data_IF_061633197809
#
_entry.id   IF_061633197809
#
_cell.length_a   1.000
_cell.length_b   1.000
_cell.length_c   1.000
_cell.angle_alpha   90.00
_cell.angle_beta   90.00
_cell.angle_gamma   90.00
#
_symmetry.space_group_name_H-M   'P 1'
#
loop_
_entity.id
_entity.type
_entity.pdbx_description
1 polymer ?
#
# COMPACT_ATOMS: atom_id res chain seq x y z
N UNK A 1 -13.38 -5.99 -3.92
CA UNK A 1 -12.87 -6.79 -4.44
C UNK A 1 -14.08 -8.28 -4.82
N UNK A 2 -15.42 -8.32 -4.56
CA UNK A 2 -16.42 -9.39 -4.64
C UNK A 2 -16.47 -9.40 -6.05
N UNK A 3 -16.74 -8.44 -6.99
CA UNK A 3 -17.50 -8.57 -8.49
C UNK A 3 -16.22 -9.31 -9.37
N UNK A 4 -15.02 -9.64 -8.93
CA UNK A 4 -13.99 -10.50 -10.18
C UNK A 4 -13.74 -11.95 -9.35
N UNK A 5 -14.29 -12.12 -8.48
CA UNK A 5 -14.05 -13.34 -7.73
C UNK A 5 -15.54 -14.23 -7.95
N UNK A 6 -16.73 -13.89 -9.44
CA UNK A 6 -17.80 -14.34 -9.07
C UNK A 6 -18.41 -15.86 -9.11
N UNK A 7 -16.90 -16.70 -9.14
CA UNK A 7 -16.67 -18.18 -9.34
C UNK A 7 -16.67 -19.00 -8.03
N UNK A 8 -15.79 -17.79 -7.18
CA UNK A 8 -15.61 -18.15 -6.03
C UNK A 8 -15.16 -17.75 -4.62
N UNK A 9 -15.58 -16.63 -4.76
CA UNK A 9 -15.83 -15.40 -3.73
C UNK A 9 -16.85 -15.16 -3.44
N UNK A 10 -18.05 -15.17 -1.71
CA UNK A 10 -18.88 -14.97 -1.63
C UNK A 10 -19.07 -13.45 -1.30
N UNK A 11 -20.19 -13.01 -2.06
CA UNK A 11 -20.00 -11.50 -1.72
C UNK A 11 -19.80 -11.25 0.42
N UNK A 12 -19.28 -10.26 0.64
CA UNK A 12 -18.80 -10.04 1.90
C UNK A 12 -18.05 -11.21 2.71
N UNK A 13 -17.34 -11.88 2.34
CA UNK A 13 -16.85 -13.04 2.30
C UNK A 13 -14.97 -12.96 2.90
N UNK A 14 -14.58 -12.44 3.93
CA UNK A 14 -13.52 -12.41 4.14
C UNK A 14 -12.69 -13.33 3.80
N UNK A 15 -13.12 -14.13 4.01
CA UNK A 15 -11.89 -15.91 4.46
C UNK A 15 -12.21 -16.23 2.77
N UNK A 16 -13.07 -16.26 2.05
CA UNK A 16 -13.19 -17.03 0.79
C UNK A 16 -12.05 -15.95 -0.32
N UNK A 17 -11.77 -14.10 0.26
CA UNK A 17 -11.20 -13.37 -0.13
C UNK A 17 -8.96 -13.96 0.03
N UNK A 18 -9.39 -14.29 1.71
CA UNK A 18 -8.38 -14.20 2.21
C UNK A 18 -7.65 -16.18 1.42
N UNK A 19 -8.73 -16.60 0.96
CA UNK A 19 -8.42 -18.19 0.41
C UNK A 19 -7.79 -17.71 -0.96
N UNK A 20 -8.46 -16.87 -1.45
CA UNK A 20 -7.81 -16.96 -3.11
C UNK A 20 -6.61 -16.22 -3.30
N UNK A 21 -6.88 -14.69 -1.71
CA UNK A 21 -5.23 -13.90 -2.53
C UNK A 21 -4.38 -13.85 -0.77
N UNK A 22 -4.40 -14.82 -0.11
CA UNK A 22 -3.72 -14.88 1.52
C UNK A 22 -2.10 -15.49 1.60
N UNK A 23 -1.72 -16.01 0.17
CA UNK A 23 -0.79 -15.81 -0.72
C UNK A 23 1.04 -15.19 -0.38
N UNK A 24 -0.02 -13.62 -0.76
CA UNK A 24 0.96 -12.35 -0.71
C UNK A 24 -0.01 -11.52 -0.18
N UNK A 25 -0.11 -11.23 1.00
CA UNK A 25 -0.92 -10.40 1.66
C UNK A 25 0.31 -9.50 2.00
N UNK A 26 -0.26 -7.78 2.60
CA UNK A 26 0.87 -7.27 3.39
C UNK A 26 1.36 -7.87 4.58
N UNK A 27 2.80 -7.85 5.15
CA UNK A 27 3.49 -7.88 5.95
C UNK A 27 3.82 -9.50 5.90
N UNK A 28 4.08 -10.40 6.82
CA UNK A 28 4.41 -11.64 6.98
C UNK A 28 3.52 -12.98 7.61
N UNK A 29 2.40 -12.28 6.95
CA UNK A 29 1.06 -13.31 7.48
C UNK A 29 0.52 -14.21 6.20
N UNK A 30 0.52 -15.59 6.16
CA UNK A 30 -0.33 -16.05 4.99
C UNK A 30 -1.66 -16.89 5.11
N UNK A 31 -2.30 -16.64 4.95
CA UNK A 31 -3.93 -17.50 4.64
C UNK A 31 -3.72 -18.26 3.57
N UNK A 32 -3.81 -19.56 3.65
CA UNK A 32 -3.68 -20.62 2.79
C UNK A 32 -4.46 -22.06 3.16
N UNK A 33 -5.27 -22.17 2.00
CA UNK A 33 -5.83 -23.51 2.28
C UNK A 33 -5.65 -24.57 3.02
N UNK A 34 -6.45 -25.43 3.92
CA UNK A 34 -5.84 -26.19 4.53
C UNK A 34 -5.61 -27.74 4.36
N UNK A 35 -5.83 -27.77 3.04
CA UNK A 35 -6.34 -28.93 2.45
C UNK A 35 -4.83 -29.01 1.16
N UNK A 36 -4.22 -27.95 1.02
CA UNK A 36 -3.34 -26.90 0.11
C UNK A 36 -3.58 -27.14 -1.12
N UNK A 37 -4.95 -27.25 -1.37
CA UNK A 37 -5.41 -26.85 -2.86
C UNK A 37 -5.94 -25.16 -2.43
N UNK A 38 -4.69 -24.54 -2.93
CA UNK A 38 -5.23 -23.24 -3.74
C UNK A 38 -6.13 -23.46 -4.79
N UNK A 39 -7.12 -23.18 -4.35
CA UNK A 39 -8.54 -23.00 -5.51
C UNK A 39 -7.96 -22.12 -7.16
N UNK A 40 -6.91 -23.00 -7.81
CA UNK A 40 -6.74 -22.49 -9.20
C UNK A 40 -8.35 -23.34 -9.83
N UNK A 41 -8.43 -22.33 -10.22
CA UNK A 41 -9.79 -23.23 -11.42
C UNK A 41 -9.40 -23.92 -12.69
N UNK A 42 -9.30 -25.11 -12.33
CA UNK A 42 -9.08 -25.87 -13.80
C UNK A 42 -10.50 -25.38 -14.64
N UNK A 43 -10.26 -23.92 -15.33
CA UNK A 43 -11.14 -23.92 -16.43
C UNK A 43 -9.97 -23.76 -17.93
N UNK A 44 -9.92 -24.80 -18.31
CA UNK A 44 -9.42 -25.07 -19.45
C UNK A 44 -9.46 -23.88 -20.79
N UNK A 45 -9.18 -22.71 -20.65
CA UNK A 45 -9.06 -21.78 -21.29
C UNK A 45 -8.15 -20.22 -20.95
N UNK A 46 -7.03 -20.51 -21.70
CA UNK A 46 -5.61 -19.51 -21.89
C UNK A 46 -5.49 -18.61 -20.63
N UNK A 47 -4.12 -19.21 -20.04
CA UNK A 47 -3.28 -18.66 -19.10
C UNK A 47 -3.81 -17.09 -19.33
N UNK A 48 -4.43 -16.94 -17.62
CA UNK A 48 -4.72 -15.37 -17.61
C UNK A 48 -4.06 -15.07 -16.47
N UNK A 49 -2.50 -14.41 -16.14
CA UNK A 49 -1.79 -14.03 -14.29
C UNK A 49 -3.17 -13.69 -13.76
N UNK A 50 -3.86 -13.99 -12.58
CA UNK A 50 -4.40 -13.76 -11.73
C UNK A 50 -3.56 -12.49 -10.70
N UNK A 51 -4.75 -11.58 -11.07
CA UNK A 51 -4.24 -10.41 -10.64
C UNK A 51 -4.63 -10.13 -9.44
N UNK A 52 -3.87 -9.49 -8.69
CA UNK A 52 -3.77 -9.51 -6.82
C UNK A 52 -4.25 -7.85 -6.28
N UNK A 53 -5.08 -7.51 -6.19
CA UNK A 53 -5.71 -6.41 -6.03
C UNK A 53 -5.61 -5.76 -4.49
N UNK A 54 -5.93 -4.90 -3.73
CA UNK A 54 -6.13 -4.02 -2.36
C UNK A 54 -7.70 -3.12 -2.86
N UNK A 55 -8.15 -3.14 -1.71
CA UNK A 55 -9.28 -2.72 -1.66
C UNK A 55 -9.39 -1.25 -0.82
N UNK A 56 -8.10 -0.17 -0.94
CA UNK A 56 -8.63 0.86 -0.38
C UNK A 56 -8.10 2.06 -1.18
N UNK A 57 -9.26 2.19 -2.23
CA UNK A 57 -9.90 3.88 -2.66
C UNK A 57 -9.28 4.31 -3.95
N UNK A 58 -9.95 4.18 -4.92
CA UNK A 58 -9.23 5.16 -6.11
C UNK A 58 -8.80 4.58 -7.39
N UNK A 59 -7.02 4.97 -6.34
CA UNK A 59 -5.66 3.99 -7.62
C UNK A 59 -5.92 2.39 -7.74
N UNK A 60 -5.40 1.81 -8.44
CA UNK A 60 -5.84 0.72 -9.02
C UNK A 60 -4.21 0.33 -8.75
N UNK A 61 -3.85 -1.13 -7.82
CA UNK A 61 -2.03 -1.29 -7.55
C UNK A 61 -2.17 -2.66 -7.65
N UNK A 62 -1.13 -3.64 -8.20
CA UNK A 62 -0.86 -4.63 -8.57
C UNK A 62 0.50 -5.17 -7.67
N UNK A 63 0.87 -6.03 -6.82
CA UNK A 63 2.26 -6.58 -6.38
C UNK A 63 2.80 -7.06 -7.68
N UNK A 64 4.38 -6.80 -7.98
CA UNK A 64 4.67 -7.06 -9.23
C UNK A 64 6.33 -7.32 -8.59
N UNK A 65 6.54 -8.21 -9.88
CA UNK A 65 8.51 -8.56 -10.15
C UNK A 65 9.07 -7.38 -11.03
N UNK A 66 10.34 -7.05 -10.56
CA UNK A 66 10.72 -6.60 -11.72
C UNK A 66 12.25 -7.36 -12.04
N UNK A 67 12.10 -7.92 -13.43
CA UNK A 67 13.12 -8.80 -13.98
C UNK A 67 14.58 -8.10 -14.45
N UNK A 68 15.36 -8.24 -13.97
CA UNK A 68 17.21 -7.73 -14.48
C UNK A 68 17.57 -8.35 -15.13
N UNK A 69 17.80 -8.30 -16.27
CA UNK A 69 18.23 -8.74 -17.51
C UNK A 69 18.03 -8.49 -19.00
N UNK A 70 18.17 -9.85 -19.90
CA UNK A 70 17.70 -9.70 -21.11
C UNK A 70 16.67 -9.79 -21.75
N UNK A 71 15.81 -9.35 -22.13
CA UNK A 71 14.03 -9.05 -22.31
C UNK A 71 13.40 -8.68 -20.41
N UNK A 72 14.55 -7.21 -19.84
CA UNK A 72 14.18 -7.39 -18.62
C UNK A 72 12.20 -6.42 -18.70
N UNK A 73 11.67 -6.16 -18.03
CA UNK A 73 10.31 -6.00 -18.09
C UNK A 73 10.01 -6.51 -16.24
N UNK A 74 8.34 -5.90 -16.34
CA UNK A 74 7.52 -5.55 -15.05
C UNK A 74 6.75 -7.35 -15.60
N UNK A 75 7.01 -8.21 -14.56
CA UNK A 75 5.32 -9.50 -14.36
C UNK A 75 5.06 -9.57 -12.94
N UNK A 76 3.93 -10.22 -13.44
CA UNK A 76 2.78 -10.42 -12.27
C UNK A 76 3.75 -12.00 -11.55
N UNK A 77 3.87 -11.46 -10.32
CA UNK A 77 4.09 -13.00 -9.40
C UNK A 77 3.18 -14.11 -9.66
N UNK A 78 3.70 -15.23 -10.08
CA UNK A 78 3.22 -16.44 -10.27
C UNK A 78 3.25 -17.06 -8.82
N UNK A 79 2.51 -18.14 -8.76
CA UNK A 79 2.27 -19.09 -7.54
C UNK A 79 2.83 -18.28 -6.29
N UNK A 80 3.75 -19.20 -5.93
CA UNK A 80 4.53 -19.12 -4.61
C UNK A 80 5.18 -17.71 -4.59
N UNK A 81 6.04 -17.12 -5.67
CA UNK A 81 6.20 -15.95 -5.84
C UNK A 81 6.07 -14.49 -4.94
N UNK A 82 6.54 -13.84 -4.68
CA UNK A 82 6.55 -12.75 -4.05
C UNK A 82 6.63 -11.36 -4.43
N UNK A 83 5.40 -10.93 -4.70
CA UNK A 83 5.86 -9.51 -5.72
C UNK A 83 7.11 -8.83 -4.84
N UNK A 84 8.03 -7.98 -5.30
CA UNK A 84 8.85 -7.34 -4.41
C UNK A 84 7.86 -5.89 -4.38
N UNK A 85 7.61 -5.62 -5.75
CA UNK A 85 6.94 -3.95 -5.91
C UNK A 85 5.27 -3.86 -5.84
N UNK A 86 5.07 -2.60 -5.41
CA UNK A 86 3.32 -1.90 -5.72
C UNK A 86 3.75 -1.24 -6.80
N UNK A 87 2.84 -1.54 -7.73
CA UNK A 87 2.57 -1.33 -8.81
C UNK A 87 1.40 0.07 -8.47
N UNK A 88 1.95 1.08 -8.98
CA UNK A 88 0.06 2.02 -8.78
C UNK A 88 -0.26 2.76 -9.72
N UNK A 89 -0.68 2.28 -10.80
CA UNK A 89 -1.47 2.60 -12.23
C UNK A 89 -1.91 3.81 -12.34
N UNK A 90 -2.14 4.98 -13.10
CA UNK A 90 -2.28 6.33 -13.64
C UNK A 90 -3.96 5.95 -13.19
N UNK A 91 -4.57 7.09 -12.98
CA UNK A 91 -5.90 7.18 -12.92
C UNK A 91 -7.16 8.11 -13.28
N UNK A 92 -8.04 7.78 -13.87
CA UNK A 92 -8.66 8.81 -14.80
C UNK A 92 -9.59 10.30 -14.32
N UNK A 93 -9.74 10.01 -12.65
CA UNK A 93 -10.12 10.27 -11.54
C UNK A 93 -9.07 11.52 -11.28
N UNK A 94 -7.84 11.02 -11.26
CA UNK A 94 -6.96 11.87 -10.22
C UNK A 94 -5.70 11.79 -11.80
N UNK A 95 -6.00 12.57 -12.87
CA UNK A 95 -4.66 12.80 -13.94
C UNK A 95 -3.28 13.09 -13.03
N UNK A 96 -2.19 12.36 -13.71
CA UNK A 96 -1.01 12.71 -12.93
C UNK A 96 -0.74 11.79 -11.19
N UNK A 97 -1.51 11.65 -10.49
CA UNK A 97 -1.70 10.64 -9.00
C UNK A 97 -0.15 9.89 -9.41
N UNK A 98 0.43 9.28 -10.05
CA UNK A 98 1.49 8.58 -9.50
C UNK A 98 2.53 9.55 -9.81
N UNK A 99 2.40 10.56 -10.73
CA UNK A 99 3.68 11.64 -10.67
C UNK A 99 3.58 12.30 -9.22
N UNK A 100 2.27 12.84 -8.83
CA UNK A 100 2.65 13.55 -7.85
C UNK A 100 3.10 12.59 -6.76
N UNK A 101 2.48 11.36 -6.29
CA UNK A 101 2.96 10.46 -5.08
C UNK A 101 4.78 10.75 -5.43
N UNK A 102 5.45 9.96 -6.61
CA UNK A 102 6.52 10.17 -6.68
C UNK A 102 7.22 11.45 -6.54
N UNK A 103 6.49 12.62 -7.39
CA UNK A 103 7.92 14.05 -6.46
C UNK A 103 7.69 14.17 -5.24
N UNK A 104 6.15 13.87 -4.33
CA UNK A 104 5.87 14.29 -2.66
C UNK A 104 6.67 13.55 -2.34
N UNK A 105 7.26 12.14 -2.85
CA UNK A 105 8.26 11.51 -2.04
C UNK A 105 9.85 11.60 -2.11
N UNK A 106 10.08 12.68 -3.06
CA UNK A 106 11.46 13.07 -3.29
C UNK A 106 11.89 13.91 -2.29
N UNK A 107 10.85 14.57 -1.61
CA UNK A 107 10.95 15.34 -0.29
C UNK A 107 11.46 14.99 1.13
N UNK A 108 10.54 14.02 1.57
CA UNK A 108 11.00 12.84 2.55
C UNK A 108 12.26 12.23 2.69
N UNK A 109 12.71 11.70 1.31
CA UNK A 109 14.28 11.36 0.95
C UNK A 109 14.99 12.51 0.82
N UNK A 110 15.27 13.57 0.77
CA UNK A 110 15.80 14.28 0.40
C UNK A 110 16.49 14.86 2.03
N UNK A 111 15.30 14.89 2.78
CA UNK A 111 15.36 15.38 4.48
C UNK A 111 15.74 14.37 4.92
N UNK A 112 16.54 13.20 4.92
CA UNK A 112 16.98 12.17 5.43
C UNK A 112 15.84 10.73 5.88
N UNK A 113 14.49 11.57 5.87
CA UNK A 113 13.73 9.72 5.94
C UNK A 113 13.78 9.00 5.12
N UNK A 114 13.33 7.82 5.94
CA UNK A 114 13.41 6.46 5.10
C UNK A 114 12.25 6.30 4.69
N UNK A 115 12.80 6.07 3.04
CA UNK A 115 11.53 6.22 2.18
C UNK A 115 11.91 4.83 1.26
N UNK A 116 11.08 4.35 0.73
CA UNK A 116 10.87 3.06 -0.16
C UNK A 116 11.44 3.46 -1.23
N UNK A 117 12.40 2.51 -1.96
CA UNK A 117 12.83 2.92 -3.54
C UNK A 117 11.53 2.72 -4.21
N UNK A 118 11.85 4.32 -5.30
CA UNK A 118 10.57 3.68 -6.00
C UNK A 118 11.10 5.09 -7.72
N UNK A 119 9.89 4.49 -8.72
CA UNK A 119 10.74 4.81 -9.95
C UNK A 119 9.21 5.02 -10.63
N UNK A 120 9.02 5.93 -11.68
CA UNK A 120 8.37 5.92 -13.08
C UNK A 120 8.55 4.91 -14.11
N UNK A 121 7.64 4.30 -13.92
CA UNK A 121 7.77 3.56 -15.49
C UNK A 121 6.87 3.65 -16.37
N UNK A 122 6.97 3.17 -18.08
CA UNK A 122 6.07 3.39 -18.72
C UNK A 122 4.98 2.32 -18.70
N UNK A 123 3.45 2.17 -18.98
CA UNK A 123 2.53 0.39 -19.09
C UNK A 123 3.31 -0.06 -19.50
N UNK A 124 3.64 -0.40 -20.90
CA UNK A 124 4.24 -1.10 -21.95
C UNK A 124 5.28 -2.03 -21.25
N UNK A 125 5.95 -1.37 -19.88
CA UNK A 125 7.24 -2.09 -19.24
C UNK A 125 6.38 -3.49 -18.46
N UNK A 126 5.34 -3.53 -18.30
CA UNK A 126 4.89 -4.86 -17.94
C UNK A 126 4.49 -5.53 -18.92
N UNK A 127 4.57 -6.87 -18.53
CA UNK A 127 3.28 -7.92 -19.17
C UNK A 127 2.66 -8.54 -18.52
N UNK A 128 1.65 -9.06 -19.18
CA UNK A 128 0.38 -9.76 -18.44
C UNK A 128 -0.19 -9.18 -17.43
N UNK A 129 -0.48 -7.46 -18.10
CA UNK A 129 -1.22 -7.21 -17.07
C UNK A 129 -2.87 -7.36 -17.43
N UNK A 130 -3.59 -7.54 -16.54
CA UNK A 130 -4.85 -7.68 -16.75
C UNK A 130 -6.07 -6.48 -17.57
N UNK A 131 -6.54 -6.47 -18.29
CA UNK A 131 -7.31 -5.80 -19.06
C UNK A 131 -8.07 -4.70 -18.75
N UNK A 132 -8.34 -4.69 -17.25
CA UNK A 132 -9.01 -4.09 -15.82
C UNK A 132 -8.27 -3.03 -15.91
N UNK A 133 -6.81 -3.40 -15.98
CA UNK A 133 -5.54 -2.12 -15.43
C UNK A 133 -5.23 -1.87 -16.69
N UNK A 134 -6.05 -1.84 -18.05
CA UNK A 134 -5.32 -1.37 -19.09
C UNK A 134 -6.50 -0.42 -19.34
N UNK A 135 -6.05 0.77 -18.37
CA UNK A 135 -7.37 1.90 -17.97
C UNK A 135 -7.26 2.85 -19.56
N UNK A 136 -8.02 4.03 -19.94
CA UNK A 136 -7.50 5.20 -20.98
C UNK A 136 -6.49 5.95 -19.98
N UNK A 137 -6.44 5.69 -18.49
CA UNK A 137 -5.71 7.08 -18.01
C UNK A 137 -4.44 7.35 -18.61
N UNK A 138 -4.19 8.68 -19.14
CA UNK A 138 -2.53 8.87 -19.89
C UNK A 138 -1.78 9.32 -18.42
N UNK A 139 -0.76 8.94 -18.13
CA UNK A 139 0.32 8.88 -17.48
C UNK A 139 1.26 7.69 -17.14
N UNK A 140 1.94 7.78 -16.21
CA UNK A 140 2.76 6.53 -15.79
C UNK A 140 2.66 5.55 -14.50
N UNK A 141 3.03 4.44 -14.51
CA UNK A 141 3.09 3.93 -13.03
C UNK A 141 4.31 3.63 -12.21
N UNK A 142 3.63 4.06 -11.25
CA UNK A 142 4.34 4.33 -10.06
C UNK A 142 5.02 3.00 -9.64
N UNK A 143 6.13 2.56 -9.28
CA UNK A 143 6.51 1.42 -8.71
C UNK A 143 7.28 1.77 -7.73
N UNK A 144 6.66 1.05 -6.25
CA UNK A 144 7.27 1.39 -5.03
C UNK A 144 7.77 -0.14 -4.30
N UNK A 145 9.40 -0.24 -3.75
CA UNK A 145 9.53 -1.42 -3.93
C UNK A 145 8.78 -1.31 -2.28
N UNK A 146 8.56 -2.92 -2.15
CA UNK A 146 8.16 -3.43 -0.94
C UNK A 146 9.01 -3.19 0.73
N UNK A 147 8.88 -2.36 1.40
CA UNK A 147 9.58 -2.82 2.68
C UNK A 147 9.19 -3.96 3.71
N UNK A 148 8.34 -4.24 3.44
CA UNK A 148 7.84 -5.75 4.11
C UNK A 148 8.29 -7.14 3.54
N UNK A 149 9.18 -6.89 2.76
CA UNK A 149 10.01 -7.68 1.63
C UNK A 149 11.63 -7.54 1.61
N UNK A 150 12.66 -8.36 2.33
CA UNK A 150 13.69 -8.11 2.10
C UNK A 150 14.47 -8.89 1.36
N UNK A 151 15.81 -8.83 0.93
CA UNK A 151 16.43 -8.62 0.17
C UNK A 151 16.54 -10.34 -0.43
N UNK A 152 16.49 -11.61 1.16
CA UNK A 152 16.31 -12.98 0.31
C UNK A 152 15.00 -13.48 0.40
N UNK A 153 14.04 -12.54 -0.06
CA UNK A 153 12.34 -12.76 -0.29
C UNK A 153 11.83 -13.67 1.36
N UNK A 154 12.65 -12.74 2.60
CA UNK A 154 12.11 -12.93 4.07
C UNK A 154 10.65 -11.84 4.02
N UNK A 155 10.18 -12.53 4.98
CA UNK A 155 8.72 -11.62 4.97
C UNK A 155 8.74 -11.09 5.97
N UNK A 156 8.69 -9.09 6.43
CA UNK A 156 8.54 -8.73 7.70
C UNK A 156 7.63 -8.57 7.68
N UNK A 157 6.78 -8.75 9.01
CA UNK A 157 5.28 -8.27 9.57
C UNK A 157 5.35 -6.77 9.71
N UNK A 158 4.33 -5.91 9.11
CA UNK A 158 4.34 -5.07 9.22
C UNK A 158 2.28 -5.26 9.79
N UNK A 159 2.15 -4.05 10.46
CA UNK A 159 0.83 -3.89 11.07
C UNK A 159 0.30 -2.22 10.49
N UNK A 160 -0.62 -1.76 9.80
CA UNK A 160 -0.86 -0.52 10.03
C UNK A 160 -2.40 -0.18 11.36
N UNK A 161 -2.05 0.97 11.50
CA UNK A 161 -2.43 1.77 12.67
C UNK A 161 -3.73 1.63 12.77
N UNK A 162 -4.85 1.27 11.58
CA UNK A 162 -6.28 0.70 11.82
C UNK A 162 -6.54 -0.30 12.88
N UNK A 163 -4.88 -1.81 12.18
CA UNK A 163 -5.10 -2.87 12.57
C UNK A 163 -4.11 -2.31 14.08
N UNK A 164 -3.81 -1.52 14.55
CA UNK A 164 -2.72 -2.01 15.98
C UNK A 164 -3.78 -1.20 16.81
N UNK A 165 -5.20 -0.11 16.27
CA UNK A 165 -6.46 0.19 17.32
C UNK A 165 -7.33 -0.40 17.28
N UNK A 166 -7.46 -1.78 16.25
CA UNK A 166 -8.47 -2.69 16.27
C UNK A 166 -9.90 -2.23 15.64
N UNK A 167 -9.57 -0.59 14.36
CA UNK A 167 -10.48 0.12 13.62
C UNK A 167 -10.40 -0.53 12.50
N UNK A 168 -11.53 -1.05 12.06
CA UNK A 168 -12.21 -1.84 10.90
C UNK A 168 -11.84 -0.47 9.35
N UNK A 169 -11.47 -1.85 8.33
CA UNK A 169 -10.94 -0.53 7.50
C UNK A 169 -11.80 0.68 7.08
N UNK A 170 -13.10 0.74 7.09
CA UNK A 170 -14.00 1.48 6.50
C UNK A 170 -14.62 2.70 7.37
N UNK A 171 -13.30 3.11 8.91
CA UNK A 171 -13.56 3.70 9.75
C UNK A 171 -11.95 4.16 9.75
N UNK A 172 -11.81 4.08 8.43
CA UNK A 172 -9.94 5.03 8.43
C UNK A 172 -10.10 5.97 8.59
N UNK A 173 -10.60 7.11 8.58
CA UNK A 173 -10.65 8.37 8.81
C UNK A 173 -11.07 8.82 10.32
N UNK A 174 -11.73 8.09 11.22
CA UNK A 174 -12.27 7.99 12.17
C UNK A 174 -11.21 6.85 13.56
N UNK A 175 -11.81 6.71 14.48
CA UNK A 175 -11.59 6.15 15.44
C UNK A 175 -10.42 6.09 16.52
N UNK A 176 -9.24 6.45 15.26
CA UNK A 176 -8.02 7.65 16.69
C UNK A 176 -7.63 8.82 15.72
N UNK A 177 -6.80 9.69 16.70
CA UNK A 177 -6.33 10.90 15.75
C UNK A 177 -4.79 10.49 15.90
N UNK A 178 -4.13 12.07 14.92
CA UNK A 178 -2.77 11.91 15.32
C UNK A 178 -1.96 11.75 16.15
N UNK A 179 -2.36 12.03 17.59
CA UNK A 179 -1.95 12.00 18.92
C UNK A 179 -2.12 10.78 19.71
N UNK A 180 -3.40 9.94 19.15
CA UNK A 180 -3.15 8.48 19.54
C UNK A 180 -1.61 7.67 19.12
N UNK A 181 -1.76 8.31 17.73
CA UNK A 181 -0.73 7.22 16.93
C UNK A 181 0.67 8.03 17.32
N UNK A 182 1.10 8.77 17.78
CA UNK A 182 1.97 9.86 18.54
C UNK A 182 1.94 8.69 19.99
N UNK A 183 1.16 8.83 20.68
CA UNK A 183 0.98 8.28 21.97
C UNK A 183 1.53 6.85 21.61
N UNK A 184 1.08 5.39 20.71
CA UNK A 184 0.99 4.41 20.89
C UNK A 184 2.82 4.10 20.62
N UNK A 185 3.00 5.15 19.57
CA UNK A 185 4.61 5.08 18.91
C UNK A 185 5.66 5.43 20.42
N UNK A 186 5.52 6.07 21.32
CA UNK A 186 6.17 6.66 22.32
C UNK A 186 6.27 5.76 23.17
N UNK A 187 5.07 4.75 23.52
CA UNK A 187 5.06 3.29 24.08
C UNK A 187 6.00 2.70 23.38
N UNK A 188 5.19 1.89 22.34
CA UNK A 188 5.73 0.82 21.93
C UNK A 188 7.21 0.34 21.45
N UNK A 189 7.56 1.59 20.91
CA UNK A 189 8.59 1.80 19.95
C UNK A 189 9.79 2.47 20.74
N UNK A 190 9.72 4.01 20.89
CA UNK A 190 10.43 5.14 21.51
C UNK A 190 9.79 6.45 21.22
N UNK A 191 10.15 7.42 22.64
CA UNK A 191 10.00 8.68 22.32
C UNK A 191 10.40 9.30 21.12
N UNK A 192 11.88 8.76 20.30
CA UNK A 192 12.50 9.25 18.68
C UNK A 192 10.93 8.92 17.95
N UNK A 193 10.54 7.13 18.13
CA UNK A 193 10.10 7.27 17.53
C UNK A 193 9.04 8.34 16.80
N UNK A 194 8.02 8.48 18.37
CA UNK A 194 7.29 9.85 18.29
C UNK A 194 7.37 10.92 17.67
N UNK A 195 8.47 11.08 18.14
CA UNK A 195 9.13 12.66 17.52
C UNK A 195 8.88 12.39 15.92
N UNK A 196 9.86 11.33 15.29
CA UNK A 196 9.48 11.20 13.70
C UNK A 196 8.55 11.02 12.96
N UNK A 197 7.45 10.12 13.76
CA UNK A 197 6.10 10.74 13.42
C UNK A 197 5.33 11.74 13.32
N UNK A 198 5.70 12.74 14.09
CA UNK A 198 5.53 14.31 14.03
C UNK A 198 5.96 15.07 13.21
N UNK A 199 7.44 14.69 12.62
CA UNK A 199 8.01 15.11 11.42
C UNK A 199 7.64 14.43 10.36
N UNK A 200 7.36 13.84 9.93
CA UNK A 200 6.39 13.24 9.18
C UNK A 200 4.63 13.95 9.06
N UNK A 201 4.66 13.97 9.90
CA UNK A 201 2.51 14.69 9.94
C UNK A 201 2.93 16.04 9.82
N UNK A 202 4.04 16.89 10.39
CA UNK A 202 4.55 17.98 9.93
C UNK A 202 4.96 18.38 8.02
N UNK A 203 5.34 16.78 7.26
CA UNK A 203 5.68 16.71 6.17
C UNK A 203 4.18 16.91 5.46
N UNK A 204 3.37 16.31 5.90
CA UNK A 204 1.88 15.34 5.30
C UNK A 204 1.10 16.51 5.88
N UNK A 205 1.12 17.85 5.98
CA UNK A 205 0.64 19.29 6.31
C UNK A 205 1.49 20.00 5.25
N UNK A 206 2.83 19.97 5.10
CA UNK A 206 3.36 20.82 3.89
C UNK A 206 2.62 20.54 2.66
N UNK A 207 2.81 19.20 2.64
CA UNK A 207 2.55 18.55 1.11
C UNK A 207 1.23 18.65 0.66
N UNK A 208 0.26 18.97 1.92
CA UNK A 208 -1.49 18.85 1.76
C UNK A 208 -1.59 17.74 1.77
N UNK A 209 -1.64 16.76 2.01
CA UNK A 209 -2.28 15.52 2.06
C UNK A 209 -3.00 15.19 3.24
N UNK A 210 -4.72 15.29 2.19
CA UNK A 210 -5.78 15.11 2.84
C UNK A 210 -6.06 13.49 3.07
N UNK A 211 -5.05 12.73 2.97
CA UNK A 211 -5.71 11.18 2.93
C UNK A 211 -4.72 10.39 3.34
N UNK A 212 -4.02 11.16 4.31
CA UNK A 212 -2.87 10.61 5.32
C UNK A 212 -3.50 9.78 6.68
N UNK A 213 -4.31 8.65 6.66
CA UNK A 213 -5.50 8.13 7.34
C UNK A 213 -4.91 6.74 8.07
N UNK A 214 -5.29 6.03 9.02
CA UNK A 214 -4.54 5.22 10.09
C UNK A 214 -4.23 4.09 8.98
N UNK A 215 -4.38 3.89 8.25
CA UNK A 215 -3.72 2.59 6.65
C UNK A 215 -2.36 3.18 6.78
N UNK A 216 -2.13 4.46 6.35
CA UNK A 216 -1.13 5.37 5.93
C UNK A 216 0.48 5.32 6.84
N UNK A 217 -0.07 4.54 8.20
CA UNK A 217 0.76 4.46 8.93
C UNK A 217 0.78 3.19 9.33
N UNK A 218 2.43 2.92 9.89
CA UNK A 218 2.47 1.31 9.81
C UNK A 218 3.55 1.32 11.00
N UNK A 219 3.44 -0.03 11.72
CA UNK A 219 4.81 -0.79 12.59
C UNK A 219 5.12 -2.03 11.63
N UNK A 220 6.05 -2.22 11.39
CA UNK A 220 6.92 -3.03 11.08
C UNK A 220 7.59 -3.70 12.03
N UNK A 221 7.87 -5.17 12.17
CA UNK A 221 8.66 -6.23 13.46
C UNK A 221 9.81 -6.13 12.35
N UNK A 222 10.92 -5.94 12.05
CA UNK A 222 12.02 -6.57 11.64
C UNK A 222 12.72 -7.94 12.42
N UNK A 223 13.35 -8.74 11.89
CA UNK A 223 14.35 -9.89 12.84
C UNK A 223 13.43 -11.14 13.04
N UNK A 224 13.08 -11.40 14.29
CA UNK A 224 12.58 -12.29 14.84
C UNK A 224 11.34 -11.42 14.65
N UNK A 225 10.70 -10.52 14.60
CA UNK A 225 9.47 -10.37 15.06
C UNK A 225 9.30 -9.42 16.46
N UNK A 226 10.07 -9.35 17.20
CA UNK A 226 9.57 -9.20 18.71
C UNK A 226 9.78 -7.76 18.99
N UNK A 227 10.27 -6.67 18.56
CA UNK A 227 10.70 -5.37 18.90
C UNK A 227 10.27 -4.92 17.12
N UNK A 228 8.74 -3.65 17.56
CA UNK A 228 8.16 -2.75 16.50
C UNK A 228 8.98 -1.88 15.87
N UNK A 229 9.24 -1.13 14.76
CA UNK A 229 9.95 0.09 14.48
C UNK A 229 8.15 1.17 13.57
N UNK A 230 9.09 1.67 13.52
CA UNK A 230 7.95 2.66 13.08
C UNK A 230 8.33 2.27 11.36
N UNK A 231 7.46 2.00 10.12
CA UNK A 231 7.91 1.70 9.08
C UNK A 231 8.48 2.96 8.22
N UNK A 232 8.91 2.82 6.85
CA UNK A 232 9.20 3.93 6.28
C UNK A 232 7.89 4.41 5.59
N UNK A 233 8.34 5.56 5.06
CA UNK A 233 6.74 6.78 4.71
C UNK A 233 6.89 6.58 3.24
N UNK A 234 5.47 6.02 3.06
CA UNK A 234 4.55 5.67 1.66
C UNK A 234 3.30 6.44 2.15
N UNK A 235 2.62 6.47 0.94
CA UNK A 235 1.70 7.09 0.32
C UNK A 235 1.68 8.67 0.60
N UNK A 236 2.66 8.97 0.24
CA UNK A 236 3.12 10.48 0.25
C UNK A 236 2.83 11.18 -1.17
N UNK A 237 1.25 11.81 -0.94
CA UNK A 237 1.20 12.56 -2.19
C UNK A 237 0.40 14.11 -1.76
N UNK A 238 -0.26 14.78 -2.44
CA UNK A 238 -0.55 16.09 -2.51
C UNK A 238 -2.21 15.79 -2.97
N UNK A 239 -3.17 15.96 -1.84
CA UNK A 239 -4.60 15.88 -2.87
C UNK A 239 -5.10 17.12 -2.90
N UNK A 240 -4.62 18.79 -2.68
CA UNK A 240 -5.29 20.12 -2.93
C UNK A 240 -5.08 20.03 -4.76
N UNK A 241 -3.97 19.50 -5.95
CA UNK A 241 -4.76 19.53 -6.95
C UNK A 241 -6.48 19.29 -7.62
N UNK A 242 -6.72 18.12 -6.47
CA UNK A 242 -7.82 17.57 -6.91
C UNK A 242 -9.00 17.79 -5.99
N UNK A 243 -8.77 17.95 -4.84
CA UNK A 243 -10.11 17.93 -3.88
C UNK A 243 -9.98 19.52 -3.35
N UNK A 244 -10.89 20.49 -3.95
CA UNK A 244 -11.03 21.90 -3.49
C UNK A 244 -11.46 22.11 -1.63
N UNK A 245 -10.50 22.67 -1.16
CA UNK A 245 -11.13 22.65 0.51
C UNK A 245 -10.60 21.81 0.89
N UNK A 246 -9.88 20.63 0.66
CA UNK A 246 -9.63 19.67 1.88
C UNK A 246 -8.84 19.88 2.84
N UNK A 247 -8.78 18.77 3.51
CA UNK A 247 -8.69 19.20 5.71
C UNK A 247 -7.18 17.62 5.58
N UNK A 248 -6.76 17.76 6.60
CA UNK A 248 -6.16 16.78 7.34
C UNK A 248 -7.38 15.40 7.66
N UNK A 249 -6.78 14.07 6.99
CA UNK A 249 -7.34 13.08 7.02
C UNK A 249 -7.47 12.38 8.94
N UNK A 250 -6.86 12.67 9.43
CA UNK A 250 -7.33 12.72 11.27
C UNK A 250 -7.02 13.89 12.12
N UNK A 251 -7.79 14.03 13.32
CA UNK A 251 -7.91 15.19 13.67
C UNK A 251 -6.29 15.35 14.51
N UNK A 252 -5.90 16.54 14.83
CA UNK A 252 -4.54 17.06 15.69
C UNK A 252 -5.41 17.81 16.50
N UNK A 253 -5.58 17.62 17.96
CA UNK A 253 -6.37 18.74 18.99
C UNK A 253 -7.45 18.80 18.73
N UNK A 254 -8.27 18.03 17.73
CA UNK A 254 -9.71 18.19 17.69
C UNK A 254 -9.80 18.73 16.51
N UNK A 255 -9.07 19.70 15.46
CA UNK A 255 -8.81 20.01 14.72
C UNK A 255 -8.81 19.47 13.18
N UNK A 256 -8.84 19.70 12.17
CA UNK A 256 -8.59 18.88 10.89
C UNK A 256 -7.91 19.97 9.95
N UNK A 257 -8.59 21.48 9.68
CA UNK A 257 -8.07 22.20 8.82
C UNK A 257 -6.84 22.44 8.18
N UNK A 258 -6.03 22.13 7.40
CA UNK A 258 -5.08 22.94 6.62
C UNK A 258 -4.55 24.42 7.31
N UNK A 259 -5.52 24.81 7.21
CA UNK A 259 -5.78 26.70 7.24
C UNK A 259 -6.04 26.87 8.52
N UNK A 260 -5.13 27.85 9.25
CA UNK A 260 -5.42 28.79 10.21
C UNK A 260 -6.57 30.10 10.21
#
# INVERSE_FOLDING_TARGET
MERHHEGNVRPGNDFDLLAALGADLPGAVRALPSDGAITVSKDGSKDHPKARFSLAGVQMKLSVMKNIGKGGGLTLPMDDEQGRYIAKFPSTAFPGVSENEFANLALPAAIGMEVPECELVEKSDFEGVPEEFNTLSEGKVLLVKRFDRGAGGERIHIEDFAQVFGVYPSRKYEGAAYHDIALALGVAVSPTAALDFVRRLALSVITGNGDMHLKNWSLMYPGNGDKPALAPIYDVLSTVPYIPADAMALSLGGERSFRR
#
